data_IF_177203584602
#
_entry.id   IF_177203584602
#
_cell.length_a   1.000
_cell.length_b   1.000
_cell.length_c   1.000
_cell.angle_alpha   90.00
_cell.angle_beta   90.00
_cell.angle_gamma   90.00
#
_symmetry.space_group_name_H-M   'P 1'
#
loop_
_entity.id
_entity.type
_entity.pdbx_description
1 polymer ?
#
# COMPACT_ATOMS: atom_id res chain seq x y z
N UNK A 1 -12.99 -21.41 -5.07
CA UNK A 1 -12.49 -20.15 -5.05
C UNK A 1 -11.90 -19.82 -6.12
N UNK A 2 -12.95 -18.28 -6.86
CA UNK A 2 -12.26 -18.21 -8.04
C UNK A 2 -11.35 -17.57 -8.78
N UNK A 3 -10.91 -17.85 -9.91
CA UNK A 3 -9.96 -17.23 -10.66
C UNK A 3 -9.61 -16.04 -10.86
N UNK A 4 -9.45 -15.35 -9.85
CA UNK A 4 -9.29 -14.08 -10.59
C UNK A 4 -7.48 -13.63 -10.94
N UNK A 5 -7.20 -13.99 -12.27
CA UNK A 5 -5.92 -14.01 -12.57
C UNK A 5 -5.48 -12.76 -12.40
N UNK A 6 -4.07 -12.63 -11.43
CA UNK A 6 -3.63 -11.42 -11.33
C UNK A 6 -3.25 -10.56 -12.53
N UNK A 7 -4.03 -9.76 -12.17
CA UNK A 7 -3.97 -8.87 -13.57
C UNK A 7 -2.66 -8.11 -13.21
N UNK A 8 -1.77 -8.36 -14.81
CA UNK A 8 -0.29 -7.92 -14.45
C UNK A 8 -0.37 -6.25 -13.89
N UNK A 9 0.60 -5.95 -13.01
CA UNK A 9 0.55 -5.05 -12.45
C UNK A 9 0.62 -3.60 -13.79
N UNK A 10 1.08 -3.87 -14.60
CA UNK A 10 1.07 -3.27 -16.36
C UNK A 10 0.09 -2.62 -16.77
N UNK A 11 -0.70 -3.55 -16.21
CA UNK A 11 -2.53 -3.41 -17.10
C UNK A 11 -3.13 -2.15 -16.11
N UNK A 12 -3.07 -2.86 -14.72
CA UNK A 12 -3.51 -1.91 -14.05
C UNK A 12 -2.84 -0.45 -13.91
N UNK A 13 -1.69 -0.38 -14.28
CA UNK A 13 -1.02 1.52 -13.78
C UNK A 13 -1.87 1.54 -15.72
N UNK A 14 -2.02 1.07 -16.80
CA UNK A 14 -2.39 1.22 -17.59
C UNK A 14 -3.84 1.78 -17.92
N UNK A 15 -4.39 0.95 -16.91
CA UNK A 15 -5.93 1.54 -16.74
C UNK A 15 -5.94 2.96 -15.83
N UNK A 16 -4.78 3.30 -15.32
CA UNK A 16 -4.82 4.09 -13.97
C UNK A 16 -4.63 5.09 -15.03
N UNK A 17 -3.57 4.91 -15.84
CA UNK A 17 -3.18 5.79 -16.92
C UNK A 17 -4.48 6.48 -17.63
N UNK A 18 -4.74 5.47 -18.56
CA UNK A 18 -5.78 5.91 -19.47
C UNK A 18 -7.64 5.79 -19.15
N UNK A 19 -7.67 5.79 -17.93
CA UNK A 19 -9.27 6.05 -17.23
C UNK A 19 -9.03 6.73 -16.02
N UNK A 20 -7.95 6.42 -15.03
CA UNK A 20 -8.38 6.99 -13.48
C UNK A 20 -7.67 8.78 -14.29
N UNK A 21 -6.73 8.67 -14.42
CA UNK A 21 -5.27 9.91 -14.35
C UNK A 21 -6.50 10.84 -15.16
N UNK A 22 -7.02 10.72 -16.31
CA UNK A 22 -8.19 12.06 -17.42
C UNK A 22 -9.39 11.80 -16.23
N UNK A 23 -10.17 10.44 -15.62
CA UNK A 23 -11.23 11.26 -15.09
C UNK A 23 -10.52 11.85 -13.60
N UNK A 24 -9.49 12.02 -13.00
CA UNK A 24 -9.28 12.43 -11.97
C UNK A 24 -8.88 14.58 -12.48
N UNK A 25 -8.46 14.29 -13.10
CA UNK A 25 -8.11 15.19 -13.92
C UNK A 25 -9.37 16.44 -14.57
N UNK A 26 -10.17 15.92 -14.83
CA UNK A 26 -11.50 15.95 -14.91
C UNK A 26 -12.53 16.58 -13.90
N UNK A 27 -12.37 16.19 -12.99
CA UNK A 27 -13.08 16.34 -11.51
C UNK A 27 -12.18 17.12 -11.24
N UNK A 28 -10.96 17.52 -10.74
CA UNK A 28 -10.35 18.14 -9.65
C UNK A 28 -10.20 19.95 -11.10
N UNK A 29 -10.30 19.54 -12.42
CA UNK A 29 -10.02 20.56 -12.96
C UNK A 29 -8.58 20.95 -13.39
N UNK A 30 -7.42 19.91 -13.36
CA UNK A 30 -5.99 19.62 -13.60
C UNK A 30 -5.93 19.59 -15.01
N UNK A 31 -4.51 20.47 -15.38
CA UNK A 31 -4.00 20.01 -16.83
C UNK A 31 -3.38 18.66 -17.08
N UNK A 32 -3.35 17.69 -15.87
CA UNK A 32 -2.57 16.65 -16.06
C UNK A 32 -3.51 15.63 -14.82
N UNK A 33 -3.60 14.56 -15.22
CA UNK A 33 -4.21 14.10 -13.56
C UNK A 33 -2.97 12.36 -13.46
N UNK A 34 -1.35 13.28 -14.07
CA UNK A 34 -0.64 12.38 -13.33
C UNK A 34 0.24 13.03 -12.41
N UNK A 35 -0.31 12.57 -11.60
CA UNK A 35 0.07 12.92 -9.98
C UNK A 35 -0.18 12.22 -8.79
N UNK A 36 0.95 12.52 -7.95
CA UNK A 36 0.79 12.04 -6.61
C UNK A 36 -0.34 11.09 -5.92
N UNK A 37 -1.31 12.24 -6.17
CA UNK A 37 -2.90 11.41 -5.91
C UNK A 37 -3.55 10.47 -6.68
N UNK A 38 -3.27 10.76 -8.08
CA UNK A 38 -3.92 9.64 -8.86
C UNK A 38 -3.37 8.28 -8.35
N UNK A 39 -1.92 8.60 -8.42
CA UNK A 39 -1.33 7.35 -8.05
C UNK A 39 -1.64 6.29 -6.65
N UNK A 40 -1.67 7.54 -5.58
CA UNK A 40 -2.14 6.98 -4.10
C UNK A 40 -3.59 6.20 -4.65
N UNK A 41 -4.21 6.75 -4.89
CA UNK A 41 -5.80 6.32 -5.24
C UNK A 41 -5.73 4.51 -6.14
N UNK A 42 -5.04 4.82 -7.02
CA UNK A 42 -4.92 3.65 -8.01
C UNK A 42 -4.11 2.44 -6.46
N UNK A 43 -3.11 2.86 -6.20
CA UNK A 43 -2.38 1.69 -5.13
C UNK A 43 -3.33 1.61 -3.97
N UNK A 44 -3.81 2.69 -3.66
CA UNK A 44 -5.30 1.97 -2.40
C UNK A 44 -6.30 1.03 -2.72
N UNK A 45 -6.22 1.31 -4.13
CA UNK A 45 -7.66 0.28 -4.77
C UNK A 45 -7.08 -0.89 -5.23
N UNK A 46 -5.34 -1.25 -5.04
CA UNK A 46 -4.95 -2.21 -5.19
C UNK A 46 -4.54 -3.23 -4.04
N UNK A 47 -4.10 -2.30 -2.54
CA UNK A 47 -3.80 -2.87 -1.51
C UNK A 47 -5.07 -3.15 -0.57
N UNK A 48 -6.51 -2.65 -1.28
CA UNK A 48 -7.79 -2.97 -0.26
C UNK A 48 -8.13 -4.27 -0.22
N UNK A 49 -8.14 -5.29 -1.70
CA UNK A 49 -8.34 -6.72 -1.23
C UNK A 49 -7.37 -7.35 -0.81
N UNK A 50 -6.06 -7.72 -0.35
CA UNK A 50 -5.78 -8.08 0.33
C UNK A 50 -5.47 -7.30 1.92
N UNK A 51 -5.99 -6.33 2.10
CA UNK A 51 -5.58 -6.26 3.40
C UNK A 51 -7.36 -6.59 3.88
N UNK A 52 -7.94 -6.68 3.12
CA UNK A 52 -9.98 -7.10 3.73
C UNK A 52 -9.20 -8.28 3.76
N UNK A 53 -8.65 -9.76 2.69
CA UNK A 53 -8.63 -10.93 3.13
C UNK A 53 -8.15 -11.41 4.32
N UNK A 54 -6.83 -10.57 4.21
CA UNK A 54 -5.89 -11.05 5.91
C UNK A 54 -6.98 -10.33 7.06
N UNK A 55 -7.73 -9.37 6.67
CA UNK A 55 -8.38 -8.96 7.74
C UNK A 55 -9.43 -9.94 8.19
N UNK A 56 -10.38 -10.15 7.48
CA UNK A 56 -11.52 -11.29 7.44
C UNK A 56 -10.93 -12.35 8.01
N UNK A 57 -9.61 -13.08 7.18
CA UNK A 57 -9.08 -13.93 8.54
C UNK A 57 -8.80 -13.91 9.79
N UNK A 58 -8.24 -12.85 9.81
CA UNK A 58 -7.77 -12.18 11.53
C UNK A 58 -9.48 -12.36 12.58
N UNK A 59 -10.82 -11.45 11.75
CA UNK A 59 -11.62 -11.31 12.24
C UNK A 59 -12.52 -12.78 12.69
N UNK A 60 -12.30 -13.57 11.34
CA UNK A 60 -12.77 -15.20 11.57
C UNK A 60 -11.94 -15.93 13.08
N UNK A 61 -10.85 -15.76 13.09
CA UNK A 61 -10.09 -16.45 14.28
C UNK A 61 -10.49 -16.39 15.74
N UNK A 62 -10.99 -15.47 15.90
CA UNK A 62 -11.83 -14.34 17.25
C UNK A 62 -12.65 -16.14 17.64
N UNK A 63 -12.62 -16.71 19.06
CA UNK A 63 -13.42 -17.90 19.22
C UNK A 63 -15.03 -17.17 19.29
N UNK A 64 -15.53 -18.21 18.83
CA UNK A 64 -17.34 -17.93 18.89
C UNK A 64 -17.57 -17.23 20.34
N UNK A 65 -17.08 -18.20 21.30
CA UNK A 65 -17.35 -17.85 22.95
C UNK A 65 -17.35 -16.70 23.19
N UNK A 66 -16.49 -15.67 22.59
CA UNK A 66 -16.60 -14.34 23.04
C UNK A 66 -17.70 -13.15 22.40
N UNK A 67 -18.07 -13.43 20.99
CA UNK A 67 -19.67 -13.61 21.04
C UNK A 67 -20.88 -13.72 21.31
N UNK A 68 -20.40 -14.80 21.59
CA UNK A 68 -21.73 -15.85 22.47
C UNK A 68 -21.68 -15.06 23.70
N UNK A 69 -20.92 -15.05 24.50
CA UNK A 69 -20.85 -14.48 25.70
C UNK A 69 -21.49 -12.92 26.37
N UNK A 70 -20.49 -11.98 24.64
CA UNK A 70 -21.61 -10.67 24.84
C UNK A 70 -22.94 -10.84 24.33
N UNK A 71 -22.98 -11.33 23.48
CA UNK A 71 -24.61 -11.72 23.13
C UNK A 71 -25.53 -12.23 24.64
N UNK A 72 -25.07 -12.58 25.57
CA UNK A 72 -25.66 -13.12 26.54
C UNK A 72 -25.80 -11.99 28.01
N UNK A 73 -24.65 -11.86 27.56
CA UNK A 73 -25.18 -10.09 28.49
C UNK A 73 -25.78 -9.18 28.13
N UNK A 74 -26.45 -9.07 27.11
CA UNK A 74 -27.52 -8.69 26.04
C UNK A 74 -26.96 -7.41 25.72
N UNK A 75 -25.87 -7.32 25.13
CA UNK A 75 -25.11 -6.46 24.10
C UNK A 75 -26.00 -6.98 22.65
N UNK A 76 -25.83 -6.20 21.58
CA UNK A 76 -26.23 -5.87 20.07
C UNK A 76 -25.47 -6.98 19.86
N UNK A 77 -25.75 -7.21 18.31
CA UNK A 77 -24.53 -7.73 17.79
C UNK A 77 -23.47 -6.64 16.83
N UNK A 78 -23.80 -5.43 16.76
CA UNK A 78 -22.88 -4.52 16.53
C UNK A 78 -21.91 -3.50 17.37
N UNK A 79 -22.31 -3.52 18.99
CA UNK A 79 -21.86 -3.60 20.44
C UNK A 79 -21.03 -4.93 20.48
N UNK A 80 -21.09 -6.35 20.10
CA UNK A 80 -20.34 -6.97 20.06
C UNK A 80 -18.98 -6.92 19.40
N UNK A 81 -19.54 -6.59 17.87
CA UNK A 81 -18.53 -6.24 16.89
C UNK A 81 -17.59 -5.52 17.16
N UNK A 82 -18.26 -4.38 17.98
CA UNK A 82 -16.96 -2.76 17.77
C UNK A 82 -16.33 -3.29 18.76
N UNK A 83 -16.93 -3.79 20.05
CA UNK A 83 -16.27 -3.78 21.45
C UNK A 83 -15.60 -5.23 21.73
N UNK A 84 -15.84 -6.34 20.77
CA UNK A 84 -15.32 -7.50 21.26
C UNK A 84 -14.62 -7.95 19.84
N UNK A 85 -15.26 -8.45 18.97
CA UNK A 85 -14.48 -8.29 17.75
C UNK A 85 -13.71 -7.76 17.07
N UNK A 86 -13.56 -6.93 17.01
CA UNK A 86 -12.81 -6.08 16.64
C UNK A 86 -11.30 -5.57 17.55
N UNK A 87 -11.54 -5.53 18.66
CA UNK A 87 -10.87 -5.05 19.31
C UNK A 87 -9.56 -6.40 19.52
N UNK A 88 -10.62 -7.85 19.67
CA UNK A 88 -9.50 -9.14 19.77
C UNK A 88 -8.71 -9.15 18.48
N UNK A 89 -9.05 -8.83 17.29
CA UNK A 89 -8.48 -9.06 16.15
C UNK A 89 -7.40 -8.35 15.52
N UNK A 90 -7.82 -6.69 16.62
CA UNK A 90 -6.05 -5.88 16.39
C UNK A 90 -5.22 -5.80 15.71
N UNK A 91 -4.72 -7.36 16.23
CA UNK A 91 -3.19 -7.41 15.57
C UNK A 91 -3.01 -8.40 14.55
N UNK A 92 -4.13 -8.80 14.30
CA UNK A 92 -4.14 -9.50 12.85
C UNK A 92 -4.74 -8.31 11.99
N UNK A 93 -5.65 -7.55 12.24
CA UNK A 93 -5.90 -6.34 11.10
C UNK A 93 -4.49 -5.05 11.30
N UNK A 94 -3.95 -4.99 12.39
CA UNK A 94 -2.87 -4.08 12.13
C UNK A 94 -1.55 -4.79 10.89
N UNK A 95 -1.62 -6.04 11.02
CA UNK A 95 -0.43 -6.72 10.19
C UNK A 95 -1.29 -7.16 9.00
N UNK A 96 -2.35 -7.09 9.13
CA UNK A 96 -3.33 -6.87 7.60
C UNK A 96 -2.59 -5.96 6.58
N UNK A 97 -2.81 -4.48 7.60
CA UNK A 97 -2.52 -3.24 6.49
C UNK A 97 -0.92 -3.42 6.46
N UNK A 98 -0.65 -3.78 7.28
CA UNK A 98 1.44 -3.82 7.37
C UNK A 98 1.56 -4.74 6.01
N UNK A 99 1.26 -5.62 5.68
CA UNK A 99 1.21 -6.64 4.38
C UNK A 99 0.94 -5.91 3.36
N UNK A 100 0.00 -5.28 3.21
CA UNK A 100 -1.01 -4.86 2.24
C UNK A 100 -0.50 -3.56 1.38
N UNK A 101 0.26 -3.00 2.79
CA UNK A 101 1.37 -1.65 2.40
C UNK A 101 2.92 -2.21 1.78
N UNK A 102 3.84 -2.89 2.21
CA UNK A 102 4.54 -3.89 2.13
C UNK A 102 4.36 -4.40 0.29
N UNK A 103 3.83 -4.82 0.37
CA UNK A 103 3.04 -5.83 -1.21
C UNK A 103 2.61 -4.35 -2.02
N UNK A 104 2.41 -3.58 -1.69
CA UNK A 104 2.31 -2.00 -2.84
C UNK A 104 3.41 -1.25 -3.01
N UNK A 105 4.30 -1.29 -1.79
CA UNK A 105 5.74 -0.53 -2.70
C UNK A 105 6.39 -1.29 -3.20
N UNK A 106 6.41 -2.34 -3.17
CA UNK A 106 6.72 -3.51 -4.46
C UNK A 106 6.57 -3.27 -6.03
N UNK A 107 5.18 -2.83 -5.96
CA UNK A 107 4.29 -2.02 -7.27
C UNK A 107 4.86 -1.42 -8.09
N UNK A 108 5.90 -1.49 -7.63
CA UNK A 108 6.88 -0.03 -8.77
C UNK A 108 6.07 0.43 -9.98
N UNK A 109 5.53 -0.66 -10.98
CA UNK A 109 5.38 -0.53 -12.23
C UNK A 109 3.60 0.67 -12.23
N UNK A 110 2.83 0.31 -11.57
CA UNK A 110 1.45 1.17 -11.21
C UNK A 110 2.33 2.47 -11.05
N UNK A 111 3.13 2.91 -10.20
CA UNK A 111 3.40 4.20 -9.56
C UNK A 111 3.90 4.68 -11.17
N UNK A 112 5.12 4.17 -11.74
CA UNK A 112 5.90 4.67 -12.82
C UNK A 112 5.04 5.15 -13.83
N UNK A 113 3.76 4.63 -14.49
CA UNK A 113 2.92 4.98 -15.10
C UNK A 113 2.31 6.09 -14.93
N UNK A 114 1.43 6.21 -13.63
CA UNK A 114 0.12 6.60 -13.20
C UNK A 114 1.10 8.26 -12.45
N UNK A 115 2.36 8.18 -11.92
CA UNK A 115 2.81 9.42 -10.71
C UNK A 115 3.23 10.57 -11.93
N UNK A 116 3.14 10.54 -13.39
CA UNK A 116 3.76 11.27 -13.96
C UNK A 116 5.44 11.74 -14.34
N UNK A 117 6.09 11.13 -13.02
CA UNK A 117 7.63 10.86 -13.25
C UNK A 117 8.45 11.96 -13.22
N UNK A 118 8.03 13.12 -13.06
CA UNK A 118 9.05 14.46 -12.84
C UNK A 118 9.47 14.51 -12.10
N UNK A 119 11.17 15.13 -12.72
CA UNK A 119 12.14 15.25 -12.06
C UNK A 119 12.18 16.48 -11.22
N UNK A 120 11.05 17.40 -11.06
CA UNK A 120 10.93 18.05 -10.38
C UNK A 120 10.36 18.26 -8.78
N UNK A 121 10.75 19.08 -7.64
CA UNK A 121 10.84 18.29 -6.76
C UNK A 121 9.05 18.95 -6.01
N UNK A 122 8.12 18.38 -5.82
CA UNK A 122 6.64 18.64 -5.58
C UNK A 122 6.18 19.53 -4.48
N UNK A 123 5.52 20.65 -5.01
CA UNK A 123 4.58 21.45 -4.28
C UNK A 123 3.57 21.70 -3.25
N UNK A 124 2.89 20.33 -4.07
CA UNK A 124 1.85 20.18 -3.66
C UNK A 124 1.35 18.73 -3.73
N UNK A 125 0.18 17.92 -3.48
CA UNK A 125 -0.96 16.87 -3.98
C UNK A 125 -0.71 16.56 -4.74
N UNK A 126 -1.06 17.46 -5.78
CA UNK A 126 -1.76 16.90 -7.15
C UNK A 126 -0.56 17.32 -7.80
N UNK A 127 0.92 17.64 -7.56
CA UNK A 127 2.00 17.67 -8.38
C UNK A 127 2.53 16.37 -8.87
N UNK A 128 3.21 16.06 -10.14
CA UNK A 128 3.40 14.93 -10.96
C UNK A 128 4.65 14.41 -9.71
N UNK A 129 4.98 13.33 -9.29
CA UNK A 129 6.41 12.62 -8.41
C UNK A 129 7.16 11.48 -9.19
N UNK A 130 8.14 11.50 -8.79
CA UNK A 130 9.23 10.54 -9.18
C UNK A 130 9.28 9.24 -8.23
N UNK A 131 8.85 8.49 -7.19
CA UNK A 131 9.21 7.98 -6.60
C UNK A 131 11.09 7.41 -6.64
N UNK A 132 11.47 7.26 -5.61
CA UNK A 132 13.13 6.98 -5.85
C UNK A 132 13.40 4.94 -6.84
N UNK A 133 12.49 4.46 -6.60
CA UNK A 133 12.44 2.94 -7.17
C UNK A 133 12.06 2.81 -8.40
N UNK A 134 11.19 4.08 -8.68
CA UNK A 134 10.68 4.71 -10.40
C UNK A 134 12.12 4.89 -11.03
N UNK A 135 13.15 5.76 -10.13
CA UNK A 135 14.20 6.41 -10.63
C UNK A 135 15.40 5.15 -11.02
N UNK A 136 15.34 4.48 -10.04
CA UNK A 136 16.27 3.32 -10.47
C UNK A 136 15.66 2.37 -11.55
N UNK A 137 14.65 2.13 -11.75
CA UNK A 137 14.31 1.22 -12.13
C UNK A 137 14.15 1.65 -13.80
N UNK A 138 13.98 2.87 -13.90
CA UNK A 138 14.39 3.70 -15.40
C UNK A 138 15.83 3.78 -15.81
N UNK A 139 16.56 4.39 -15.13
CA UNK A 139 17.40 4.71 -15.25
C UNK A 139 18.57 4.36 -15.14
N UNK A 140 18.38 2.67 -14.37
CA UNK A 140 20.01 1.59 -14.07
C UNK A 140 19.82 0.68 -15.58
N UNK A 141 19.08 1.06 -16.32
CA UNK A 141 19.33 0.59 -17.87
C UNK A 141 19.83 0.84 -18.73
N UNK A 142 19.65 2.78 -18.43
CA UNK A 142 20.18 3.73 -19.40
C UNK A 142 21.55 4.04 -19.35
N UNK A 143 22.02 4.14 -17.94
CA UNK A 143 23.60 4.34 -17.65
C UNK A 143 24.74 3.54 -18.58
N UNK A 144 25.56 3.78 -18.07
CA UNK A 144 26.91 2.74 -18.60
C UNK A 144 27.68 2.23 -17.23
N UNK A 145 28.26 0.86 -17.22
CA UNK A 145 28.48 0.05 -16.52
C UNK A 145 30.21 0.83 -15.54
N UNK A 146 29.91 1.24 -14.45
CA UNK A 146 31.08 1.56 -14.25
C UNK A 146 31.24 3.60 -13.81
N UNK A 147 30.48 3.95 -14.72
CA UNK A 147 30.28 5.56 -14.51
C UNK A 147 30.15 6.01 -13.15
N UNK A 148 29.80 7.28 -12.69
CA UNK A 148 29.70 8.03 -11.46
C UNK A 148 28.36 7.78 -11.31
N UNK A 149 27.57 7.69 -12.41
CA UNK A 149 25.70 7.91 -12.53
C UNK A 149 25.17 6.29 -11.94
N UNK A 150 25.79 5.24 -12.64
CA UNK A 150 25.54 4.04 -12.39
C UNK A 150 26.10 3.94 -10.82
N UNK A 151 27.11 4.12 -9.62
CA UNK A 151 27.55 4.17 -8.53
C UNK A 151 26.27 4.85 -7.73
N UNK A 152 25.92 6.02 -8.60
CA UNK A 152 25.27 7.03 -7.33
C UNK A 152 23.49 6.23 -7.17
N UNK A 153 23.05 5.19 -8.76
CA UNK A 153 21.56 4.78 -8.68
C UNK A 153 21.82 3.46 -7.74
N UNK A 154 22.97 2.72 -7.64
CA UNK A 154 22.84 1.69 -6.43
C UNK A 154 22.98 2.86 -4.59
N UNK A 155 23.59 4.02 -4.94
CA UNK A 155 23.54 4.74 -3.49
C UNK A 155 21.95 4.95 -3.19
N UNK A 156 21.08 5.07 -3.85
CA UNK A 156 19.80 5.48 -3.88
C UNK A 156 19.03 3.84 -3.56
N UNK A 157 19.48 2.84 -4.39
CA UNK A 157 19.01 1.85 -3.39
C UNK A 157 19.17 1.18 -2.27
N UNK A 158 20.58 1.76 -1.88
CA UNK A 158 21.07 1.53 -0.49
C UNK A 158 20.28 2.06 0.67
N UNK A 159 20.36 3.46 0.12
CA UNK A 159 19.29 4.63 1.02
C UNK A 159 17.45 4.16 1.03
N UNK A 160 17.16 3.61 -0.34
CA UNK A 160 15.53 3.32 -0.23
C UNK A 160 15.66 1.58 0.76
N UNK A 161 16.70 0.87 0.58
CA UNK A 161 16.25 -0.68 1.14
C UNK A 161 15.89 -0.15 2.98
N UNK A 162 17.58 0.61 3.09
CA UNK A 162 17.55 1.47 4.72
C UNK A 162 16.02 1.82 4.98
N UNK A 163 15.50 2.62 4.44
CA UNK A 163 14.05 3.38 4.50
C UNK A 163 13.13 2.09 4.65
N UNK A 164 13.43 1.46 3.57
CA UNK A 164 12.00 -0.18 3.72
C UNK A 164 12.51 -1.13 5.24
N UNK A 165 13.41 -1.15 5.23
CA UNK A 165 14.03 -1.93 6.67
C UNK A 165 13.62 -1.14 7.83
N UNK A 166 14.18 0.13 7.67
CA UNK A 166 13.44 0.59 9.09
C UNK A 166 12.02 0.70 9.39
N UNK A 167 11.26 0.72 8.22
CA UNK A 167 9.66 0.99 8.77
C UNK A 167 9.16 -0.36 8.46
N UNK A 168 9.52 -1.25 8.20
CA UNK A 168 9.64 -2.55 8.55
C UNK A 168 9.93 -3.25 9.73
N UNK A 169 11.12 -3.30 10.58
CA UNK A 169 11.39 -3.35 11.23
C UNK A 169 11.00 -2.81 12.78
N UNK A 170 10.55 -1.44 12.81
CA UNK A 170 9.49 -0.54 13.58
C UNK A 170 8.16 -1.34 13.59
N UNK A 171 7.78 -1.50 12.79
CA UNK A 171 6.41 -2.01 12.41
C UNK A 171 6.11 -3.79 12.89
N UNK A 172 7.49 -4.40 12.62
CA UNK A 172 7.48 -5.53 13.68
C UNK A 172 7.63 -5.68 15.01
N UNK A 173 8.51 -4.62 15.90
CA UNK A 173 8.44 -4.25 16.96
C UNK A 173 7.45 -3.88 17.64
N UNK A 174 6.32 -2.97 16.93
CA UNK A 174 4.51 -2.70 17.59
C UNK A 174 4.51 -3.87 17.59
N UNK A 175 4.32 -4.87 16.30
CA UNK A 175 2.97 -5.85 16.29
C UNK A 175 3.59 -6.43 17.62
N UNK A 176 4.71 -7.16 17.74
CA UNK A 176 5.36 -8.01 18.76
C UNK A 176 5.20 -7.38 20.50
N UNK A 177 4.64 -6.15 20.56
CA UNK A 177 4.81 -5.47 21.61
C UNK A 177 2.87 -5.53 22.26
N UNK A 178 2.05 -5.76 20.79
CA UNK A 178 0.65 -6.07 21.49
C UNK A 178 0.38 -7.72 21.54
N UNK A 179 0.82 -8.42 21.16
CA UNK A 179 1.02 -9.55 21.64
C UNK A 179 1.54 -10.13 23.09
N UNK A 180 2.12 -9.17 23.78
CA UNK A 180 2.68 -9.43 25.30
C UNK A 180 1.19 -8.81 25.66
N UNK A 181 0.51 -7.89 25.90
CA UNK A 181 0.04 -7.24 26.12
C UNK A 181 -1.74 -7.90 26.21
N UNK A 182 -2.34 -8.64 25.38
CA UNK A 182 -3.30 -9.63 26.16
C UNK A 182 -3.11 -11.27 26.60
#
# INVERSE_FOLDING_TARGET
MGSTRPLPSVVLGLLGLLVLAPAVADVFGLSSGLNAFTASILIAIMALPTIISISEDAITSVPKGYTEASLALGANNWQTIRNVVVPSAMSGIIAAIMLGLGRVVGETMVVLMVAGNARAFPTGFFDPVRPMTATIAIEIKEVVVGDLHYQALYAVGLVLFLMTFAVNFAADIYLHRQEGKM
#
